data_IF_188546610739
#
_entry.id   IF_188546610739
#
_cell.length_a   1.000
_cell.length_b   1.000
_cell.length_c   1.000
_cell.angle_alpha   90.00
_cell.angle_beta   90.00
_cell.angle_gamma   90.00
#
_symmetry.space_group_name_H-M   'P 1'
#
loop_
_entity.id
_entity.type
_entity.pdbx_description
1 polymer ?
#
# COMPACT_ATOMS: atom_id res chain seq x y z
N UNK A 1 -1.21 -17.97 6.31
CA UNK A 1 0.01 -18.13 5.39
C UNK A 1 1.41 -17.30 5.64
N UNK A 2 2.39 -18.17 6.58
CA UNK A 2 3.68 -17.55 7.35
C UNK A 2 4.04 -16.57 5.70
N UNK A 3 4.79 -15.70 6.21
CA UNK A 3 5.87 -14.99 5.28
C UNK A 3 6.89 -15.74 5.41
N UNK A 4 7.53 -16.36 4.25
CA UNK A 4 8.34 -17.67 3.70
C UNK A 4 9.67 -17.12 3.84
N UNK A 5 10.84 -16.80 4.81
CA UNK A 5 11.67 -16.28 4.83
C UNK A 5 12.86 -17.21 3.42
N UNK A 6 12.75 -16.50 2.39
CA UNK A 6 13.38 -16.82 1.39
C UNK A 6 15.16 -16.72 2.13
N UNK A 7 16.17 -17.05 2.23
CA UNK A 7 17.57 -16.62 2.04
C UNK A 7 17.92 -16.87 0.45
N UNK A 8 18.48 -15.71 0.84
CA UNK A 8 19.58 -15.18 -0.54
C UNK A 8 20.59 -15.48 -1.04
N UNK A 9 20.77 -16.46 -1.87
CA UNK A 9 22.14 -17.83 -2.29
C UNK A 9 23.28 -16.65 -2.49
N UNK A 10 24.26 -16.91 -1.66
CA UNK A 10 25.80 -16.39 -1.78
C UNK A 10 25.90 -16.27 -3.33
N UNK A 11 26.41 -14.27 -3.29
CA UNK A 11 26.60 -14.09 -4.88
C UNK A 11 25.50 -13.96 -5.41
N UNK A 12 24.06 -13.29 -4.60
CA UNK A 12 23.45 -12.97 -5.70
C UNK A 12 22.77 -11.88 -4.48
N UNK A 13 21.79 -10.60 -5.29
CA UNK A 13 21.37 -9.64 -4.54
C UNK A 13 19.75 -9.66 -4.80
N UNK A 14 19.16 -9.43 -3.98
CA UNK A 14 17.60 -9.16 -3.95
C UNK A 14 17.03 -7.99 -5.21
N UNK A 15 16.97 -8.46 -6.20
CA UNK A 15 15.87 -7.64 -7.57
C UNK A 15 14.79 -7.08 -7.13
N UNK A 16 13.98 -7.86 -5.93
CA UNK A 16 12.83 -7.57 -5.69
C UNK A 16 12.84 -6.95 -4.19
N UNK A 17 12.17 -6.74 -3.28
CA UNK A 17 11.85 -6.63 -2.13
C UNK A 17 10.19 -6.22 -1.88
N UNK A 18 9.51 -6.38 -0.74
CA UNK A 18 8.53 -5.74 -0.23
C UNK A 18 8.83 -3.95 0.13
N UNK A 19 7.96 -3.26 -0.34
CA UNK A 19 7.77 -2.14 -0.10
C UNK A 19 7.85 -1.65 0.87
N UNK A 20 8.77 -0.69 1.44
CA UNK A 20 9.00 0.14 2.28
C UNK A 20 7.55 0.88 2.90
N UNK A 21 7.12 1.73 2.14
CA UNK A 21 5.74 2.02 2.20
C UNK A 21 4.28 1.48 2.42
N UNK A 22 4.95 0.13 2.61
CA UNK A 22 3.47 -0.94 2.61
C UNK A 22 3.55 -1.74 3.98
N UNK A 23 2.94 -1.78 4.69
CA UNK A 23 2.68 -2.22 6.43
C UNK A 23 2.56 -3.57 5.99
N UNK A 24 2.99 -4.69 7.09
CA UNK A 24 3.24 -5.72 7.11
C UNK A 24 1.61 -6.61 7.25
N UNK A 25 0.44 -5.78 7.42
CA UNK A 25 -0.58 -6.03 7.57
C UNK A 25 -1.23 -7.07 6.14
N UNK A 26 -2.21 -8.11 6.54
CA UNK A 26 -2.34 -8.54 4.99
C UNK A 26 -3.89 -8.41 4.53
N UNK A 27 -3.54 -8.22 3.27
CA UNK A 27 -4.81 -7.52 2.35
C UNK A 27 -6.05 -8.46 2.76
N UNK A 28 -6.97 -7.48 2.55
CA UNK A 28 -8.64 -8.14 2.87
C UNK A 28 -9.18 -8.38 1.49
N UNK A 29 -8.71 -8.35 0.90
CA UNK A 29 -9.20 -8.62 -0.57
C UNK A 29 -9.10 -9.64 -1.29
N UNK A 30 -10.02 -10.53 -1.94
CA UNK A 30 -9.90 -11.71 -2.75
C UNK A 30 -9.00 -11.98 -3.24
N UNK A 31 -8.62 -13.35 -3.23
CA UNK A 31 -7.75 -14.03 -4.30
C UNK A 31 -7.91 -13.25 -5.44
N UNK A 32 -7.01 -13.35 -6.27
CA UNK A 32 -7.05 -12.83 -7.38
C UNK A 32 -7.44 -11.67 -8.41
N UNK A 33 -8.02 -10.72 -7.13
CA UNK A 33 -8.47 -9.27 -7.14
C UNK A 33 -7.34 -8.39 -7.43
N UNK A 34 -7.62 -7.73 -8.91
CA UNK A 34 -6.71 -6.24 -8.81
C UNK A 34 -6.00 -5.61 -7.29
N UNK A 35 -6.81 -4.91 -6.29
CA UNK A 35 -6.67 -4.04 -5.53
C UNK A 35 -4.65 -4.63 -4.92
N UNK A 36 -4.43 -5.80 -4.57
CA UNK A 36 -3.65 -6.20 -3.87
C UNK A 36 -2.58 -5.88 -4.69
N UNK A 37 -2.32 -5.97 -6.04
CA UNK A 37 -1.22 -5.11 -6.95
C UNK A 37 -1.66 -4.02 -7.35
N UNK A 38 -2.88 -3.38 -7.19
CA UNK A 38 -2.28 -1.81 -7.26
C UNK A 38 -2.00 -1.01 -6.08
N UNK A 39 -2.71 -1.73 -4.84
CA UNK A 39 -1.44 -1.06 -3.31
C UNK A 39 -0.15 -1.37 -2.93
N UNK A 40 0.16 -2.52 -4.10
CA UNK A 40 1.65 -2.55 -4.10
C UNK A 40 2.68 -1.90 -4.93
N UNK A 41 2.08 -1.42 -6.18
CA UNK A 41 2.67 -0.62 -7.00
C UNK A 41 2.85 0.99 -6.77
N UNK A 42 1.47 0.81 -5.98
CA UNK A 42 1.43 2.41 -5.45
C UNK A 42 2.45 2.93 -4.48
N UNK A 43 2.40 1.58 -3.74
CA UNK A 43 3.58 1.81 -2.52
C UNK A 43 5.02 1.76 -3.13
N UNK A 44 5.26 0.96 -4.25
CA UNK A 44 6.27 1.05 -4.70
C UNK A 44 7.17 2.61 -5.45
N UNK A 45 5.84 3.35 -6.13
CA UNK A 45 5.76 4.52 -6.50
C UNK A 45 6.27 5.46 -5.27
N UNK A 46 5.86 5.24 -4.08
CA UNK A 46 6.07 6.22 -3.46
C UNK A 46 7.22 5.98 -2.58
N UNK A 47 7.57 4.78 -2.68
CA UNK A 47 9.42 4.67 -2.39
C UNK A 47 10.09 5.20 -3.31
N UNK A 48 9.67 4.73 -4.45
CA UNK A 48 10.69 5.19 -5.68
C UNK A 48 11.30 7.27 -5.53
N UNK A 49 10.33 7.52 -5.36
CA UNK A 49 9.94 8.84 -5.37
C UNK A 49 10.81 9.79 -4.08
N UNK A 50 10.81 8.83 -2.66
CA UNK A 50 11.35 9.28 -1.47
C UNK A 50 10.06 9.74 -0.70
N UNK A 51 9.19 9.58 -1.25
CA UNK A 51 7.97 10.37 -0.46
C UNK A 51 6.97 10.13 0.85
N UNK A 52 7.49 8.76 1.18
CA UNK A 52 6.80 8.50 1.97
C UNK A 52 6.32 9.37 3.02
N UNK A 53 7.18 9.99 3.66
CA UNK A 53 6.92 11.37 5.12
C UNK A 53 5.98 12.39 4.49
N UNK A 54 5.59 12.44 3.50
CA UNK A 54 5.18 13.68 2.71
C UNK A 54 3.94 13.03 1.69
N UNK A 55 3.34 12.31 2.16
CA UNK A 55 2.42 11.79 1.45
C UNK A 55 1.02 11.87 2.80
N UNK A 56 0.01 12.01 2.29
CA UNK A 56 -1.10 11.39 2.78
C UNK A 56 -1.98 10.93 2.23
N UNK A 57 -2.69 9.67 2.38
CA UNK A 57 -3.98 8.81 1.48
C UNK A 57 -5.24 9.02 1.68
N UNK A 58 -6.53 8.99 1.02
CA UNK A 58 -7.78 9.34 0.95
C UNK A 58 -8.14 8.01 0.50
N UNK A 59 -8.86 7.34 1.96
CA UNK A 59 -9.48 5.90 2.05
C UNK A 59 -10.90 6.14 0.96
N UNK A 60 -10.93 5.38 0.29
CA UNK A 60 -12.61 5.30 -0.48
C UNK A 60 -13.71 4.94 0.65
N UNK A 61 -14.68 4.57 0.13
CA UNK A 61 -15.86 3.59 0.94
C UNK A 61 -15.84 2.57 0.03
N UNK A 62 -15.89 1.17 0.13
CA UNK A 62 -15.47 -0.16 -0.78
C UNK A 62 -14.64 -0.84 -0.11
N UNK A 63 -14.18 -2.30 -0.81
CA UNK A 63 -12.93 -3.02 -0.52
C UNK A 63 -11.94 -2.39 -0.02
N UNK A 64 -11.53 -1.45 -1.13
CA UNK A 64 -10.26 -0.62 -0.88
C UNK A 64 -10.61 0.41 0.56
N UNK A 65 -11.22 0.53 1.58
CA UNK A 65 -11.44 1.35 2.55
C UNK A 65 -10.32 0.83 3.46
N UNK A 66 -9.93 -0.39 3.47
CA UNK A 66 -8.86 -1.09 4.29
C UNK A 66 -7.40 0.17 4.22
N UNK A 67 -7.35 0.84 2.51
CA UNK A 67 -5.75 1.46 2.18
C UNK A 67 -5.11 2.10 3.66
N UNK A 68 -5.66 2.73 4.61
CA UNK A 68 -5.20 2.91 5.99
C UNK A 68 -4.26 2.17 6.70
N UNK A 69 -5.13 0.58 6.83
CA UNK A 69 -4.05 0.02 7.39
C UNK A 69 -3.00 -0.98 6.60
N UNK A 70 -3.30 -0.59 5.35
CA UNK A 70 -1.86 -1.55 4.68
C UNK A 70 -0.56 -0.78 3.87
N UNK A 71 -1.07 0.95 4.50
CA UNK A 71 0.17 1.65 3.74
C UNK A 71 0.96 2.09 5.35
N UNK A 72 2.25 2.53 5.08
CA UNK A 72 2.80 3.12 6.52
C UNK A 72 3.06 4.98 6.11
N UNK A 73 2.07 5.20 5.83
CA UNK A 73 1.44 6.90 5.32
C UNK A 73 0.16 7.16 6.19
N UNK A 74 -0.05 8.41 6.47
CA UNK A 74 -1.09 8.74 7.82
C UNK A 74 -2.98 8.98 6.20
N UNK A 75 -3.51 8.46 6.60
CA UNK A 75 -5.10 8.65 5.78
C UNK A 75 -5.81 9.38 6.33
N UNK A 76 -7.03 9.62 5.89
CA UNK A 76 -8.58 9.97 5.74
C UNK A 76 -9.26 9.27 5.28
N UNK A 77 -10.29 8.60 6.04
CA UNK A 77 -11.68 7.86 5.27
C UNK A 77 -12.53 9.04 5.27
N UNK A 78 -12.46 9.30 3.49
CA UNK A 78 -13.63 10.26 3.14
C UNK A 78 -15.23 8.89 2.77
N UNK A 79 -16.14 9.80 3.00
CA UNK A 79 -17.00 9.33 3.04
C UNK A 79 -17.49 9.02 0.95
N UNK A 80 -18.61 7.90 1.12
CA UNK A 80 -19.09 7.24 -0.22
C UNK A 80 -18.85 8.38 -1.34
N UNK A 81 -18.56 8.20 -2.63
CA UNK A 81 -17.90 9.28 -3.69
C UNK A 81 -17.27 10.07 -2.99
N UNK A 82 -16.69 10.72 -2.16
CA UNK A 82 -16.54 11.96 -1.69
C UNK A 82 -14.92 11.83 -1.54
N UNK A 83 -13.90 10.84 -1.79
CA UNK A 83 -12.48 10.96 -1.94
C UNK A 83 -11.48 12.38 -2.28
N UNK A 84 -12.19 12.41 -3.48
CA UNK A 84 -11.67 13.53 -4.20
C UNK A 84 -11.61 14.43 -3.72
N UNK A 85 -12.93 14.53 -3.15
CA UNK A 85 -13.41 16.34 -2.38
C UNK A 85 -12.59 16.22 -0.96
N UNK A 86 -12.40 14.88 -0.51
CA UNK A 86 -11.54 15.23 0.88
C UNK A 86 -10.34 15.65 0.18
N UNK A 87 -9.42 14.91 -0.66
CA UNK A 87 -8.63 14.96 -0.60
C UNK A 87 -8.19 16.61 -1.60
N UNK A 88 -8.86 17.30 -1.54
CA UNK A 88 -8.98 18.37 -2.26
C UNK A 88 -8.68 19.59 -1.26
N UNK A 89 -9.35 19.08 0.02
CA UNK A 89 -9.40 19.94 1.40
C UNK A 89 -8.52 19.96 2.08
N UNK A 90 -7.69 18.49 2.01
CA UNK A 90 -6.52 18.02 2.50
C UNK A 90 -5.48 19.48 2.01
#
# INVERSE_FOLDING_TARGET
MSVVETKVPAGFVPVYTRPKSLSDKRFTYCPGCHHGIITRLVAEAIDELGIQERTVGVAPVGCAVFLYEFFRCDFAQAAHGRACAVATGI
#
